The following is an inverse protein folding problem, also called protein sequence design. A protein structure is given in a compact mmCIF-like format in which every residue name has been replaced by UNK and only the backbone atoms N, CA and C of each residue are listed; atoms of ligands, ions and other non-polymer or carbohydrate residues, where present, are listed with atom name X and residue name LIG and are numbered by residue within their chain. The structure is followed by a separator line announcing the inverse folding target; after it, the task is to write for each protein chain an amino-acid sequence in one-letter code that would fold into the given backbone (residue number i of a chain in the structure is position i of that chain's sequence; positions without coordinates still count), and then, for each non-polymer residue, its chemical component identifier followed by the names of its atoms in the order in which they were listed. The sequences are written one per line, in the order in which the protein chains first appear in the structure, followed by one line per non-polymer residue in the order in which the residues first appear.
data_IF_099775469967
#
_entry.id   IF_099775469967
#
_cell.length_a   1.000
_cell.length_b   1.000
_cell.length_c   1.000
_cell.angle_alpha   90.00
_cell.angle_beta   90.00
_cell.angle_gamma   90.00
#
_symmetry.space_group_name_H-M   'P 1'
#
loop_
_entity.id
_entity.type
_entity.pdbx_description
1 polymer ?
#
# COMPACT_ATOMS: atom_id res chain seq x y z
N UNK A 1 -0.51 45.87 -50.70
CA UNK A 1 -2.09 46.47 -50.16
C UNK A 1 -1.71 47.85 -49.30
N UNK A 2 -2.33 48.76 -49.56
CA UNK A 2 -2.50 50.15 -48.80
C UNK A 2 -2.02 50.31 -47.64
N UNK A 3 -0.73 51.30 -47.87
CA UNK A 3 -0.22 52.08 -46.10
C UNK A 3 -1.63 52.66 -45.34
N UNK A 4 -2.19 52.31 -45.09
CA UNK A 4 -3.22 53.39 -43.90
C UNK A 4 -2.19 54.00 -43.28
N UNK A 5 -1.96 55.62 -42.94
CA UNK A 5 -1.65 56.53 -42.64
C UNK A 5 -2.12 56.62 -40.94
N UNK A 6 -2.16 55.73 -40.41
CA UNK A 6 -2.07 55.48 -38.84
C UNK A 6 -0.97 56.22 -38.57
N UNK A 7 -0.94 57.36 -37.81
CA UNK A 7 -0.31 58.13 -36.75
C UNK A 7 -0.83 57.06 -35.23
N UNK A 8 -0.42 56.66 -35.11
CA UNK A 8 -0.22 55.67 -33.48
C UNK A 8 0.71 55.78 -32.62
N UNK A 9 0.46 55.90 -31.38
CA UNK A 9 1.60 56.04 -30.46
C UNK A 9 2.65 55.19 -30.15
N UNK A 10 3.70 55.67 -30.48
CA UNK A 10 5.05 55.13 -30.35
C UNK A 10 5.27 54.36 -28.56
N UNK A 11 5.05 53.17 -28.54
CA UNK A 11 5.34 52.64 -27.19
C UNK A 11 6.88 52.92 -26.21
N UNK A 12 8.09 53.73 -27.26
CA UNK A 12 8.88 53.54 -26.50
C UNK A 12 8.89 55.84 -26.19
N UNK A 13 8.40 56.40 -27.25
CA UNK A 13 8.56 57.98 -27.23
C UNK A 13 7.28 58.72 -26.64
N UNK A 14 6.46 57.69 -26.48
CA UNK A 14 4.89 58.26 -26.53
C UNK A 14 4.28 59.39 -26.85
N UNK A 15 5.18 59.42 -27.97
CA UNK A 15 4.57 60.51 -29.21
C UNK A 15 3.94 60.11 -30.29
N UNK A 16 2.24 60.70 -31.09
CA UNK A 16 1.28 60.53 -31.97
C UNK A 16 2.29 60.60 -32.97
N UNK A 17 2.89 59.33 -34.04
CA UNK A 17 4.11 59.74 -34.95
C UNK A 17 3.53 58.51 -35.67
N UNK A 18 4.14 58.90 -37.51
CA UNK A 18 3.70 57.41 -38.24
C UNK A 18 5.06 56.48 -37.42
N UNK A 19 4.11 55.04 -36.98
CA UNK A 19 4.68 54.04 -36.56
C UNK A 19 4.86 53.00 -37.31
N UNK A 20 5.85 51.70 -36.65
CA UNK A 20 5.53 50.46 -37.71
C UNK A 20 5.56 49.47 -36.98
N UNK A 21 5.15 48.37 -37.04
CA UNK A 21 4.97 47.19 -35.58
C UNK A 21 6.41 46.36 -36.21
N UNK A 22 6.48 45.69 -35.22
CA UNK A 22 7.22 44.65 -35.12
C UNK A 22 6.92 43.40 -34.68
N UNK A 23 6.88 42.60 -35.76
CA UNK A 23 6.59 41.04 -36.03
C UNK A 23 7.10 40.63 -34.70
N UNK A 24 8.10 40.45 -34.27
CA UNK A 24 8.04 39.65 -32.78
C UNK A 24 7.51 40.24 -31.81
N UNK A 25 7.52 41.48 -31.05
CA UNK A 25 7.01 41.56 -30.24
C UNK A 25 5.76 42.34 -30.46
N UNK A 26 5.16 42.52 -31.22
CA UNK A 26 3.59 42.69 -31.66
C UNK A 26 3.43 44.67 -31.40
N UNK A 27 4.42 45.19 -30.82
CA UNK A 27 4.28 46.71 -30.52
C UNK A 27 4.71 47.67 -31.53
N UNK A 28 4.05 48.76 -31.79
CA UNK A 28 4.58 49.73 -32.53
C UNK A 28 5.24 50.94 -32.27
N UNK A 29 6.35 50.97 -33.23
CA UNK A 29 7.68 52.14 -32.62
C UNK A 29 7.51 52.90 -33.70
N UNK A 30 8.00 54.14 -33.80
CA UNK A 30 8.62 54.99 -34.60
C UNK A 30 9.67 54.56 -35.36
N UNK A 31 10.25 55.15 -36.11
CA UNK A 31 11.18 54.56 -37.02
C UNK A 31 12.33 54.68 -35.89
N UNK A 32 13.18 55.98 -35.61
CA UNK A 32 14.11 55.78 -34.83
C UNK A 32 13.89 54.93 -33.75
N UNK A 33 13.29 54.76 -32.90
CA UNK A 33 12.71 53.41 -31.95
C UNK A 33 12.91 52.32 -32.36
N UNK A 34 12.46 52.02 -33.71
CA UNK A 34 12.33 50.32 -33.98
C UNK A 34 13.91 50.46 -34.30
N UNK A 35 14.92 51.32 -35.13
CA UNK A 35 16.02 50.89 -35.38
C UNK A 35 17.26 50.47 -34.23
N UNK A 36 16.75 51.30 -33.08
CA UNK A 36 17.23 50.94 -31.44
C UNK A 36 17.32 49.63 -30.82
N UNK A 37 15.82 49.44 -31.43
CA UNK A 37 15.20 48.37 -30.60
C UNK A 37 15.56 46.46 -31.55
N UNK A 38 15.82 47.24 -32.36
CA UNK A 38 16.64 46.12 -33.97
C UNK A 38 17.91 45.77 -33.43
N UNK A 39 18.75 46.72 -32.92
CA UNK A 39 19.96 47.32 -32.57
C UNK A 39 20.42 45.94 -31.24
N UNK A 40 19.59 46.52 -30.26
CA UNK A 40 19.50 45.62 -28.75
C UNK A 40 19.79 44.15 -29.42
N UNK A 41 18.51 44.03 -29.99
CA UNK A 41 18.15 42.27 -30.75
C UNK A 41 19.65 41.40 -31.17
N UNK A 42 20.31 42.23 -32.07
CA UNK A 42 21.25 42.28 -32.82
C UNK A 42 22.42 42.35 -31.74
N UNK A 43 22.50 42.90 -30.63
CA UNK A 43 23.53 42.55 -29.50
C UNK A 43 23.23 41.37 -28.85
N UNK A 44 22.15 40.97 -28.37
CA UNK A 44 21.37 39.92 -28.01
C UNK A 44 21.57 38.62 -28.78
N UNK A 45 21.85 38.60 -30.13
CA UNK A 45 22.12 37.46 -31.32
C UNK A 45 23.88 37.52 -31.17
N UNK A 46 24.25 38.51 -30.83
CA UNK A 46 25.77 38.03 -30.76
C UNK A 46 26.09 37.71 -29.65
N UNK A 47 25.97 37.85 -28.61
CA UNK A 47 25.92 36.90 -26.96
C UNK A 47 25.61 35.28 -27.08
N UNK A 48 24.56 35.37 -27.87
CA UNK A 48 24.04 33.98 -28.12
C UNK A 48 24.91 33.01 -28.74
N UNK A 49 25.21 34.01 -30.03
CA UNK A 49 26.72 33.37 -31.14
C UNK A 49 27.89 33.51 -30.29
N UNK A 50 28.31 33.93 -28.94
CA UNK A 50 29.46 33.52 -28.57
C UNK A 50 29.47 32.55 -27.74
N UNK A 51 27.78 32.26 -27.31
CA UNK A 51 28.24 31.42 -26.49
C UNK A 51 27.79 30.17 -26.75
N UNK A 52 27.66 30.18 -27.80
CA UNK A 52 27.88 28.79 -29.08
C UNK A 52 29.54 28.65 -29.50
N UNK A 53 30.11 29.81 -29.89
CA UNK A 53 31.42 28.99 -29.88
C UNK A 53 31.90 28.81 -29.12
N UNK A 54 31.77 29.59 -27.52
CA UNK A 54 32.21 28.88 -26.37
C UNK A 54 31.94 27.33 -26.45
N UNK A 55 30.96 27.21 -26.40
CA UNK A 55 30.43 26.18 -26.31
C UNK A 55 31.05 24.86 -26.99
N UNK A 56 30.69 25.11 -28.38
CA UNK A 56 31.70 24.26 -29.71
C UNK A 56 33.10 24.03 -29.27
N UNK A 57 33.65 24.62 -28.68
CA UNK A 57 35.17 24.88 -28.74
C UNK A 57 35.58 23.78 -27.35
N UNK A 58 34.59 24.32 -26.04
CA UNK A 58 34.63 23.40 -25.52
C UNK A 58 34.65 22.06 -25.74
N UNK A 59 33.40 21.55 -26.49
CA UNK A 59 33.28 20.39 -26.96
C UNK A 59 33.71 20.03 -28.07
N UNK A 60 34.90 20.22 -28.27
CA UNK A 60 35.50 19.87 -29.24
C UNK A 60 37.24 19.59 -28.75
N UNK A 61 37.65 20.51 -27.83
CA UNK A 61 38.48 20.30 -26.74
C UNK A 61 37.99 19.26 -25.63
N UNK A 62 37.17 18.78 -25.13
CA UNK A 62 36.68 17.92 -24.08
C UNK A 62 35.69 16.70 -24.91
N UNK A 63 35.94 15.95 -25.92
CA UNK A 63 34.99 15.09 -26.91
C UNK A 63 34.88 14.14 -24.98
N UNK A 64 33.83 13.97 -24.58
CA UNK A 64 33.69 12.67 -23.29
C UNK A 64 33.82 11.00 -23.84
N UNK A 65 34.47 10.67 -23.14
CA UNK A 65 34.41 9.40 -23.23
C UNK A 65 32.96 8.55 -22.69
N UNK A 66 32.50 8.17 -23.54
CA UNK A 66 31.24 7.03 -23.43
C UNK A 66 31.61 6.74 -21.65
N UNK A 67 32.27 6.07 -21.09
CA UNK A 67 32.32 6.25 -19.54
C UNK A 67 31.70 7.51 -18.28
N UNK A 68 31.97 8.84 -19.22
CA UNK A 68 31.67 10.01 -19.15
C UNK A 68 29.97 10.12 -18.23
N UNK A 69 29.36 9.40 -19.15
CA UNK A 69 27.99 9.28 -19.09
C UNK A 69 27.02 8.89 -18.26
N UNK A 70 26.46 10.01 -17.32
CA UNK A 70 25.48 9.82 -16.21
C UNK A 70 25.13 8.62 -16.02
N UNK A 71 24.38 8.08 -16.68
CA UNK A 71 23.86 6.88 -17.42
C UNK A 71 24.61 5.80 -16.83
N UNK A 72 25.95 5.37 -16.86
CA UNK A 72 26.29 4.05 -16.09
C UNK A 72 26.67 4.44 -14.59
N UNK A 73 26.61 5.81 -14.29
CA UNK A 73 26.98 5.85 -12.58
C UNK A 73 25.22 5.32 -12.46
N UNK A 74 24.22 5.76 -12.53
CA UNK A 74 23.39 5.24 -12.91
C UNK A 74 22.90 3.47 -12.52
N UNK A 75 23.39 3.28 -13.64
CA UNK A 75 23.41 1.73 -13.38
C UNK A 75 24.40 1.14 -12.80
N UNK A 76 25.74 1.74 -12.19
CA UNK A 76 26.58 1.19 -11.13
C UNK A 76 25.90 1.30 -10.00
N UNK A 77 24.67 2.29 -9.64
CA UNK A 77 24.42 2.46 -8.23
C UNK A 77 22.96 1.81 -8.15
N UNK A 78 22.59 1.63 -9.43
CA UNK A 78 21.45 0.58 -9.57
C UNK A 78 21.57 -0.81 -8.84
N UNK A 79 22.63 -1.63 -9.24
CA UNK A 79 23.32 -2.79 -9.51
C UNK A 79 23.99 -2.79 -7.71
N UNK A 80 24.59 -1.31 -7.44
CA UNK A 80 24.90 -1.46 -5.98
C UNK A 80 23.60 -1.83 -4.93
N UNK A 81 22.56 -1.13 -5.58
CA UNK A 81 21.35 -0.95 -4.37
C UNK A 81 20.53 -2.00 -4.44
N UNK A 82 20.43 -2.61 -5.76
CA UNK A 82 20.11 -4.27 -6.05
C UNK A 82 20.60 -5.09 -4.69
N UNK A 83 22.12 -5.41 -5.01
CA UNK A 83 22.81 -5.89 -4.60
C UNK A 83 22.79 -5.80 -2.67
N UNK A 84 22.34 -4.67 -2.18
CA UNK A 84 22.47 -4.37 -0.91
C UNK A 84 20.72 -4.86 -0.44
N UNK A 85 19.76 -5.06 -1.39
CA UNK A 85 18.36 -5.19 -1.23
C UNK A 85 18.81 -6.63 -0.93
N UNK A 86 19.34 -7.54 -1.69
CA UNK A 86 19.45 -9.21 -1.67
C UNK A 86 20.06 -9.32 -0.46
N UNK A 87 21.29 -8.75 -0.15
CA UNK A 87 21.63 -8.97 1.43
C UNK A 87 21.05 -8.73 2.40
N UNK A 88 20.76 -7.85 2.25
CA UNK A 88 19.14 -7.59 3.73
C UNK A 88 18.38 -8.23 3.45
N UNK A 89 17.66 -8.83 2.21
CA UNK A 89 16.93 -10.03 2.37
C UNK A 89 17.15 -11.30 2.80
N UNK A 90 18.79 -11.95 2.56
CA UNK A 90 19.27 -12.94 2.59
C UNK A 90 19.62 -12.83 4.33
N UNK A 91 20.19 -11.81 4.98
CA UNK A 91 19.96 -11.31 6.20
C UNK A 91 18.16 -11.82 7.44
N UNK A 92 17.81 -11.31 6.70
CA UNK A 92 16.09 -11.11 7.50
C UNK A 92 15.72 -12.83 7.29
N UNK A 93 16.00 -13.32 5.87
CA UNK A 93 16.13 -15.14 6.00
C UNK A 93 16.74 -15.87 7.03
N UNK A 94 18.17 -15.21 7.51
CA UNK A 94 18.59 -16.41 8.43
C UNK A 94 18.19 -15.73 9.36
N UNK A 95 17.55 -14.93 10.31
CA UNK A 95 17.36 -14.06 11.31
C UNK A 95 15.75 -15.05 11.67
N UNK A 96 15.19 -15.08 10.55
CA UNK A 96 14.33 -16.11 10.73
C UNK A 96 14.22 -17.76 10.84
N UNK A 97 14.92 -17.96 10.26
CA UNK A 97 15.25 -19.46 10.60
C UNK A 97 16.29 -19.58 11.50
N UNK A 98 16.93 -18.85 11.96
CA UNK A 98 17.40 -18.77 13.78
C UNK A 98 16.46 -18.78 14.84
N UNK A 99 15.11 -17.86 14.44
CA UNK A 99 13.90 -18.09 15.20
C UNK A 99 12.58 -18.81 15.78
N UNK A 100 12.74 -19.49 14.34
CA UNK A 100 12.21 -20.61 14.11
C UNK A 100 12.85 -21.97 14.70
N UNK A 101 14.03 -22.36 14.51
CA UNK A 101 15.32 -23.08 15.12
C UNK A 101 15.05 -23.02 16.60
N UNK A 102 15.04 -21.76 17.24
CA UNK A 102 15.00 -21.33 18.61
C UNK A 102 13.54 -21.71 19.35
N UNK A 103 12.20 -21.34 18.51
CA UNK A 103 11.22 -22.07 18.94
C UNK A 103 11.17 -23.74 18.64
N UNK A 104 11.78 -24.15 17.92
CA UNK A 104 11.79 -25.38 17.78
C UNK A 104 12.42 -26.32 19.12
N UNK A 105 14.02 -25.22 19.28
CA UNK A 105 14.38 -26.30 20.62
C UNK A 105 13.77 -26.13 21.85
N UNK A 106 12.97 -24.43 22.10
CA UNK A 106 12.23 -24.48 23.19
C UNK A 106 11.36 -25.81 22.82
N UNK A 107 10.45 -25.49 21.98
CA UNK A 107 9.15 -26.82 22.31
C UNK A 107 9.61 -28.13 22.66
N UNK A 108 11.01 -28.31 22.36
CA UNK A 108 11.54 -29.88 22.88
C UNK A 108 12.06 -29.64 24.09
N UNK A 109 12.67 -28.63 24.65
CA UNK A 109 12.92 -28.37 26.09
C UNK A 109 11.44 -28.35 26.92
N UNK A 110 10.35 -28.35 26.74
CA UNK A 110 9.15 -27.83 27.29
C UNK A 110 9.01 -29.81 27.63
N UNK A 111 9.03 -30.27 26.28
CA UNK A 111 8.67 -31.76 25.86
C UNK A 111 9.73 -32.53 27.03
N UNK A 112 10.74 -32.10 27.04
CA UNK A 112 11.51 -33.20 27.68
C UNK A 112 11.33 -32.96 29.08
N UNK A 113 10.66 -31.36 29.90
CA UNK A 113 10.87 -31.54 31.23
C UNK A 113 9.74 -31.71 31.42
N UNK A 114 8.68 -32.13 30.55
CA UNK A 114 7.26 -32.62 30.69
C UNK A 114 7.63 -34.09 30.84
N UNK A 115 8.44 -34.65 30.40
CA UNK A 115 8.22 -36.16 30.62
C UNK A 115 9.36 -36.63 31.40
N UNK A 116 10.02 -35.73 32.17
CA UNK A 116 11.04 -35.63 33.32
C UNK A 116 10.28 -35.56 34.50
N UNK A 117 9.17 -34.73 34.69
CA UNK A 117 8.14 -34.83 35.72
C UNK A 117 7.75 -36.47 35.86
N UNK A 118 6.76 -36.77 34.54
CA UNK A 118 6.23 -37.62 34.81
C UNK A 118 6.69 -39.04 34.90
N UNK A 119 8.54 -39.03 34.78
CA UNK A 119 9.16 -39.98 35.39
C UNK A 119 9.24 -39.82 36.68
N UNK A 120 9.53 -38.59 37.31
CA UNK A 120 9.62 -38.68 38.37
C UNK A 120 7.91 -39.13 39.63
N UNK A 121 7.14 -38.50 38.64
CA UNK A 121 5.65 -38.86 39.33
C UNK A 121 5.62 -40.60 39.46
N UNK A 122 5.72 -41.48 38.38
CA UNK A 122 5.78 -43.07 38.23
C UNK A 122 6.57 -43.48 39.19
N UNK A 123 7.98 -42.77 39.81
CA UNK A 123 9.00 -42.79 40.28
C UNK A 123 8.39 -42.82 41.87
N UNK A 124 7.55 -41.98 42.19
CA UNK A 124 7.04 -41.63 43.78
C UNK A 124 6.14 -42.01 44.40
N UNK A 125 5.04 -42.44 42.88
CA UNK A 125 3.77 -43.38 43.04
C UNK A 125 3.75 -45.26 42.88
N UNK A 126 5.20 -45.42 42.19
CA UNK A 126 5.40 -46.71 42.09
C UNK A 126 4.11 -47.42 40.89
N UNK A 127 4.34 -46.45 40.30
CA UNK A 127 2.58 -46.94 39.83
C UNK A 127 3.40 -47.70 38.47
N UNK A 128 4.43 -48.63 38.00
CA UNK A 128 4.44 -49.05 36.75
C UNK A 128 4.22 -49.84 36.38
N UNK A 129 3.67 -50.02 34.86
CA UNK A 129 3.09 -51.20 34.31
C UNK A 129 3.67 -51.18 32.83
N UNK A 130 3.63 -51.86 31.91
CA UNK A 130 4.06 -52.15 30.51
C UNK A 130 3.51 -51.48 29.76
N UNK A 131 2.04 -50.46 30.49
CA UNK A 131 1.46 -49.76 29.30
C UNK A 131 2.40 -48.39 29.57
N UNK A 132 2.79 -48.13 30.61
CA UNK A 132 3.26 -46.71 31.45
C UNK A 132 4.74 -46.33 30.95
N UNK A 133 5.31 -47.44 30.64
CA UNK A 133 7.00 -47.71 30.28
C UNK A 133 7.17 -47.38 28.46
N UNK A 134 5.79 -48.18 27.53
CA UNK A 134 5.37 -48.01 26.60
C UNK A 134 5.10 -46.66 25.99
N UNK A 135 4.38 -46.18 26.84
CA UNK A 135 3.83 -44.73 26.44
C UNK A 135 5.24 -43.74 26.53
N UNK A 136 6.15 -44.11 27.91
CA UNK A 136 7.44 -43.32 27.99
C UNK A 136 8.12 -43.61 26.74
N UNK A 137 8.11 -44.67 26.09
CA UNK A 137 9.46 -45.09 25.43
C UNK A 137 9.08 -44.62 23.86
N UNK A 138 7.32 -44.43 23.37
CA UNK A 138 6.94 -43.51 22.56
C UNK A 138 7.23 -42.16 22.26
N UNK A 139 6.98 -41.74 23.26
CA UNK A 139 7.16 -39.98 23.81
C UNK A 139 8.79 -39.08 23.53
N UNK A 140 9.85 -40.91 23.80
CA UNK A 140 11.23 -40.46 23.95
C UNK A 140 11.14 -40.59 21.96
N UNK A 141 10.97 -41.72 21.31
CA UNK A 141 11.09 -41.68 20.25
C UNK A 141 10.38 -40.47 19.29
N UNK A 142 9.21 -39.83 19.44
CA UNK A 142 9.03 -39.11 19.02
C UNK A 142 10.11 -37.41 19.05
N UNK A 143 10.32 -37.61 20.42
CA UNK A 143 11.16 -36.11 20.53
C UNK A 143 12.50 -36.77 19.77
N UNK A 144 13.11 -37.45 19.92
CA UNK A 144 14.42 -38.05 19.32
C UNK A 144 13.90 -37.84 17.44
N UNK A 145 12.78 -38.08 17.13
CA UNK A 145 12.52 -37.64 15.25
C UNK A 145 12.56 -36.41 15.24
N UNK A 146 12.16 -35.41 16.07
CA UNK A 146 12.13 -34.15 15.87
C UNK A 146 13.81 -33.48 16.34
N UNK A 147 14.04 -33.82 17.02
CA UNK A 147 15.46 -33.85 17.26
C UNK A 147 16.42 -34.33 15.75
N UNK A 148 16.41 -35.01 15.08
CA UNK A 148 17.32 -35.44 14.17
C UNK A 148 17.07 -35.11 12.63
N UNK A 149 15.42 -34.56 12.51
CA UNK A 149 14.99 -34.04 11.88
C UNK A 149 14.29 -32.80 12.20
N UNK A 150 14.65 -31.45 11.97
CA UNK A 150 13.61 -30.05 12.26
C UNK A 150 12.56 -29.56 11.51
N UNK A 151 12.00 -30.41 11.39
CA UNK A 151 11.19 -30.75 10.00
C UNK A 151 10.23 -29.63 10.11
N UNK A 152 10.26 -28.62 10.12
CA UNK A 152 9.46 -27.23 10.14
C UNK A 152 10.00 -25.95 8.77
N UNK A 153 11.32 -26.51 8.44
CA UNK A 153 12.01 -25.57 7.33
C UNK A 153 12.54 -26.15 6.28
N UNK A 154 12.18 -25.97 5.15
CA UNK A 154 12.51 -25.89 3.65
C UNK A 154 13.37 -24.74 3.28
N UNK A 155 14.10 -24.64 2.17
CA UNK A 155 14.85 -23.37 1.56
C UNK A 155 14.26 -23.53 0.02
N UNK A 156 13.50 -22.97 -0.83
CA UNK A 156 12.99 -22.47 -1.85
C UNK A 156 13.65 -21.87 -2.47
N UNK A 157 14.46 -22.05 -4.04
CA UNK A 157 14.76 -21.24 -4.70
C UNK A 157 13.88 -21.06 -5.70
N UNK A 158 13.40 -19.99 -5.63
CA UNK A 158 12.82 -19.17 -7.13
C UNK A 158 13.15 -18.50 -7.98
N UNK A 159 13.39 -19.38 -9.65
CA UNK A 159 14.37 -18.64 -10.37
C UNK A 159 13.65 -17.90 -11.62
N UNK A 160 12.09 -17.51 -11.33
CA UNK A 160 11.98 -16.97 -12.58
C UNK A 160 12.28 -14.98 -12.72
N UNK A 161 12.94 -14.74 -11.77
CA UNK A 161 13.73 -13.17 -12.01
C UNK A 161 15.29 -13.30 -12.20
N UNK A 162 15.36 -12.17 -12.56
CA UNK A 162 17.36 -12.17 -13.20
C UNK A 162 17.81 -12.25 -12.09
N UNK A 163 17.18 -12.62 -10.42
CA UNK A 163 18.28 -12.49 -9.92
C UNK A 163 17.75 -14.06 -8.77
N UNK A 164 18.23 -14.92 -9.04
CA UNK A 164 17.40 -16.13 -7.70
C UNK A 164 17.18 -15.82 -6.52
N UNK A 165 15.87 -15.87 -6.47
CA UNK A 165 15.26 -15.17 -5.08
C UNK A 165 14.88 -16.69 -3.88
N UNK A 166 15.37 -16.41 -2.87
CA UNK A 166 16.04 -17.22 -1.83
C UNK A 166 14.26 -17.37 -1.08
N UNK A 167 13.77 -18.22 -0.80
CA UNK A 167 12.83 -17.90 0.30
C UNK A 167 12.80 -19.56 1.23
N UNK A 168 12.46 -19.08 2.09
CA UNK A 168 12.17 -19.94 3.10
C UNK A 168 10.62 -20.38 3.76
N UNK A 169 10.50 -21.84 3.55
CA UNK A 169 8.99 -22.23 3.52
C UNK A 169 8.79 -23.36 4.53
N UNK A 170 8.23 -23.46 5.38
CA UNK A 170 7.43 -24.41 6.52
C UNK A 170 6.95 -25.11 5.76
N UNK A 171 7.41 -26.46 6.13
CA UNK A 171 6.32 -27.61 5.43
C UNK A 171 5.83 -28.15 6.04
N UNK A 172 4.68 -27.29 6.52
CA UNK A 172 3.55 -28.16 7.39
C UNK A 172 2.83 -28.52 5.90
N UNK A 173 3.01 -29.80 6.08
CA UNK A 173 1.62 -30.57 5.41
C UNK A 173 0.85 -29.93 3.96
N UNK A 174 0.47 -29.93 2.93
CA UNK A 174 -0.45 -29.59 1.96
C UNK A 174 -1.74 -29.33 3.07
N UNK A 175 -1.65 -27.90 2.69
CA UNK A 175 -2.74 -27.31 4.29
C UNK A 175 -4.24 -28.13 4.16
N UNK A 176 -4.13 -29.39 4.79
CA UNK A 176 -5.51 -29.83 5.40
C UNK A 176 -5.12 -28.39 6.90
N UNK A 177 -6.05 -27.42 6.64
CA UNK A 177 -6.24 -26.47 7.94
C UNK A 177 -7.11 -27.82 8.49
N UNK A 178 -6.69 -28.20 9.32
CA UNK A 178 -7.44 -28.35 10.67
C UNK A 178 -8.13 -27.49 11.29
N UNK A 179 -9.74 -27.86 11.50
CA UNK A 179 -10.40 -27.26 11.95
C UNK A 179 -10.12 -26.70 13.70
N UNK A 180 -9.32 -26.05 13.56
CA UNK A 180 -8.77 -25.37 14.93
C UNK A 180 -9.01 -24.13 15.21
N UNK A 181 -9.60 -23.98 15.85
CA UNK A 181 -9.84 -22.47 16.94
C UNK A 181 -9.13 -21.48 16.20
N UNK A 182 -9.46 -20.56 15.05
CA UNK A 182 -8.83 -19.30 14.54
C UNK A 182 -9.32 -18.39 15.73
N UNK A 183 -8.20 -17.77 16.96
CA UNK A 183 -8.30 -17.24 17.66
C UNK A 183 -8.17 -15.61 17.35
N UNK A 184 -8.74 -14.88 17.16
CA UNK A 184 -9.57 -13.75 16.91
C UNK A 184 -9.93 -13.03 17.83
N UNK A 185 -8.69 -12.33 17.97
CA UNK A 185 -9.47 -11.04 19.31
C UNK A 185 -9.80 -9.83 18.64
N UNK A 186 -10.50 -9.55 19.27
CA UNK A 186 -11.66 -8.29 19.19
C UNK A 186 -10.89 -7.00 19.85
N UNK A 187 -10.06 -6.35 19.09
CA UNK A 187 -9.40 -4.93 19.05
C UNK A 187 -9.66 -3.70 19.60
N UNK A 188 -10.85 -3.38 18.15
CA UNK A 188 -11.60 -2.32 18.63
C UNK A 188 -13.11 -2.55 18.28
N UNK A 189 -14.61 -2.56 19.65
CA UNK A 189 -15.59 -2.26 19.18
C UNK A 189 -15.79 -3.60 20.05
N UNK A 190 -17.19 -4.23 19.66
CA UNK A 190 -17.35 -5.22 20.35
C UNK A 190 -18.11 -5.31 21.32
N UNK A 191 -18.73 -4.22 21.22
CA UNK A 191 -19.83 -3.56 22.70
C UNK A 191 -21.38 -3.13 22.00
N UNK A 192 -21.48 -3.95 21.08
CA UNK A 192 -22.77 -3.49 19.89
C UNK A 192 -22.38 -2.50 19.23
N UNK A 193 -23.64 -1.60 18.26
CA UNK A 193 -23.76 -0.87 17.33
C UNK A 193 -23.90 0.64 18.23
N UNK A 194 -23.37 1.25 18.24
CA UNK A 194 -23.59 2.73 18.88
C UNK A 194 -22.45 3.89 18.77
N UNK A 195 -22.80 4.99 19.46
CA UNK A 195 -22.37 6.10 19.10
C UNK A 195 -20.91 5.96 20.15
N UNK A 196 -21.16 5.19 21.04
CA UNK A 196 -20.43 5.42 22.70
C UNK A 196 -18.68 5.34 22.31
N UNK A 197 -17.58 5.35 23.13
CA UNK A 197 -16.40 5.70 22.64
C UNK A 197 -15.85 4.25 22.69
N UNK A 198 -16.51 3.46 23.46
CA UNK A 198 -16.04 1.49 23.06
C UNK A 198 -17.06 1.01 22.06
N UNK A 199 -17.82 1.97 21.06
CA UNK A 199 -19.06 1.52 20.19
C UNK A 199 -18.49 1.54 18.77
N UNK A 200 -18.78 0.90 17.50
CA UNK A 200 -18.47 1.48 16.14
C UNK A 200 -19.98 0.69 15.88
N UNK A 201 -20.11 1.75 14.41
CA UNK A 201 -20.61 1.40 13.60
C UNK A 201 -20.97 1.65 12.00
N UNK A 202 -20.97 0.24 11.44
CA UNK A 202 -20.54 0.14 10.10
C UNK A 202 -19.19 0.48 9.77
N UNK A 203 -17.97 0.19 10.74
CA UNK A 203 -16.28 0.96 10.17
C UNK A 203 -16.58 0.15 9.08
N UNK A 204 -15.45 0.94 8.04
CA UNK A 204 -14.75 1.12 6.69
C UNK A 204 -13.76 0.34 7.15
N UNK A 205 -12.93 1.63 6.65
CA UNK A 205 -11.21 1.53 7.07
C UNK A 205 -10.85 1.64 8.17
N UNK A 206 -9.46 1.19 8.13
CA UNK A 206 -8.67 0.91 9.05
C UNK A 206 -7.38 1.63 8.13
N UNK A 207 -6.37 2.27 9.65
CA UNK A 207 -5.27 2.18 9.32
C UNK A 207 -4.46 1.95 10.93
N UNK A 208 -2.98 1.36 10.60
CA UNK A 208 -1.98 1.29 12.25
C UNK A 208 -0.93 1.90 11.71
N UNK A 209 -0.24 3.21 12.70
CA UNK A 209 0.74 3.64 12.77
C UNK A 209 1.76 2.64 13.16
N UNK A 210 3.14 3.13 13.40
CA UNK A 210 4.05 2.74 13.62
C UNK A 210 4.22 2.71 15.08
N UNK A 211 3.34 3.30 16.21
CA UNK A 211 3.58 3.29 17.35
C UNK A 211 2.07 2.55 18.07
N UNK A 212 1.39 1.72 16.47
CA UNK A 212 0.55 0.62 17.09
C UNK A 212 -0.98 1.25 17.37
N UNK A 213 -1.07 2.55 17.53
CA UNK A 213 -2.16 2.90 17.01
C UNK A 213 -3.30 2.81 16.03
N UNK A 214 -4.67 2.40 16.08
CA UNK A 214 -5.48 1.92 15.00
C UNK A 214 -6.49 3.07 15.22
N UNK A 215 -6.54 3.30 14.01
CA UNK A 215 -6.78 4.72 13.04
C UNK A 215 -7.89 3.92 12.39
N UNK A 216 -9.77 4.33 12.66
CA UNK A 216 -11.17 3.38 12.27
C UNK A 216 -11.97 4.45 11.72
N UNK A 217 -12.15 4.77 10.19
CA UNK A 217 -13.44 5.14 10.24
C UNK A 217 -14.37 4.84 10.01
N UNK A 218 -15.05 4.60 11.26
CA UNK A 218 -16.44 4.65 11.87
C UNK A 218 -17.85 5.43 11.33
N UNK A 219 -17.63 4.44 9.56
CA UNK A 219 -18.40 5.55 8.56
C UNK A 219 -19.43 6.20 8.86
N UNK A 220 -20.46 4.75 9.49
CA UNK A 220 -21.96 5.48 10.38
C UNK A 220 -22.46 6.49 11.34
N UNK A 221 -21.26 6.48 11.86
CA UNK A 221 -20.96 7.79 13.29
C UNK A 221 -20.69 9.08 12.64
N UNK A 222 -20.05 9.09 11.16
CA UNK A 222 -19.47 10.05 11.08
C UNK A 222 -18.37 10.97 11.29
N UNK A 223 -17.42 9.88 11.99
CA UNK A 223 -16.43 10.25 12.57
C UNK A 223 -15.10 9.39 12.63
N UNK A 224 -14.02 9.51 12.47
CA UNK A 224 -12.76 8.86 12.89
C UNK A 224 -12.64 8.77 13.99
N UNK A 225 -12.35 7.36 14.70
CA UNK A 225 -11.77 7.10 16.38
C UNK A 225 -10.48 6.33 15.97
N UNK A 226 -9.48 7.26 17.50
CA UNK A 226 -8.20 6.26 17.27
C UNK A 226 -7.95 5.29 18.52
N UNK A 227 -8.18 4.06 18.43
CA UNK A 227 -7.47 3.83 19.79
C UNK A 227 -5.99 3.29 19.83
N UNK A 228 -5.66 3.51 21.11
CA UNK A 228 -4.54 3.20 21.37
C UNK A 228 -4.35 1.98 21.97
N UNK A 229 -2.55 1.51 21.69
CA UNK A 229 -2.44 -0.37 21.80
C UNK A 229 -3.17 -0.25 23.04
N UNK A 230 -3.95 -1.71 23.40
CA UNK A 230 -4.29 -2.36 24.60
C UNK A 230 -6.18 -1.42 25.11
N UNK A 231 -6.30 -0.01 24.62
CA UNK A 231 -7.01 0.49 24.77
C UNK A 231 -8.46 0.08 24.88
N UNK A 232 -9.46 0.43 25.85
CA UNK A 232 -10.72 -0.75 26.02
C UNK A 232 -11.68 0.44 25.01
N UNK A 233 -11.53 1.75 24.88
CA UNK A 233 -12.05 2.89 24.31
C UNK A 233 -11.30 3.75 23.65
N UNK A 234 -12.18 4.08 22.66
CA UNK A 234 -11.38 5.10 21.16
C UNK A 234 -11.26 6.57 21.81
N UNK A 235 -10.92 6.69 21.43
CA UNK A 235 -11.06 8.49 21.10
C UNK A 235 -11.49 9.38 19.79
N UNK A 236 -12.17 10.04 19.88
CA UNK A 236 -12.47 10.96 18.80
C UNK A 236 -11.59 11.60 18.47
N UNK A 237 -10.88 11.52 17.06
CA UNK A 237 -9.45 12.63 16.34
C UNK A 237 -10.08 13.25 15.47
N UNK A 238 -11.65 12.71 14.80
CA UNK A 238 -12.12 13.41 13.51
C UNK A 238 -13.50 13.74 13.56
N UNK A 239 -14.37 14.32 13.31
CA UNK A 239 -15.70 14.18 13.14
C UNK A 239 -16.50 14.34 14.55
N UNK A 240 -17.77 14.13 14.42
CA UNK A 240 -18.66 13.64 15.44
C UNK A 240 -18.60 15.12 16.30
N UNK A 241 -19.23 15.95 15.60
CA UNK A 241 -19.59 17.52 16.13
C UNK A 241 -18.45 18.59 16.43
N UNK A 242 -17.26 18.25 16.19
CA UNK A 242 -16.18 19.72 16.21
C UNK A 242 -16.77 20.56 15.08
N UNK A 243 -16.57 22.13 15.28
CA UNK A 243 -17.10 23.13 14.95
C UNK A 243 -16.46 22.99 13.57
N UNK A 244 -17.15 23.15 12.56
CA UNK A 244 -16.49 23.25 11.01
C UNK A 244 -16.70 21.98 10.17
N UNK A 245 -16.59 22.30 9.12
CA UNK A 245 -16.94 20.90 7.71
C UNK A 245 -17.09 19.00 8.23
N UNK A 246 -18.21 19.34 9.24
CA UNK A 246 -18.70 17.64 9.32
C UNK A 246 -17.97 16.73 8.09
N UNK A 247 -17.11 15.71 8.69
CA UNK A 247 -17.51 14.36 8.07
C UNK A 247 -19.17 13.15 7.66
N UNK A 248 -18.82 13.24 6.61
CA UNK A 248 -20.17 12.57 6.22
C UNK A 248 -19.95 10.75 5.88
N UNK A 249 -19.81 9.66 6.52
CA UNK A 249 -20.01 8.62 6.28
C UNK A 249 -18.09 8.37 5.31
N UNK A 250 -17.30 9.09 6.65
CA UNK A 250 -15.76 8.58 5.88
C UNK A 250 -15.51 7.20 5.85
N UNK A 251 -15.21 6.85 4.69
CA UNK A 251 -14.54 5.23 4.12
C UNK A 251 -13.64 4.91 4.43
N UNK A 252 -12.55 5.62 4.46
CA UNK A 252 -10.98 4.86 4.86
C UNK A 252 -10.34 6.48 5.06
N UNK A 253 -9.21 6.42 6.30
CA UNK A 253 -8.00 6.66 6.47
C UNK A 253 -7.06 6.20 6.77
N UNK A 254 -6.00 7.11 6.21
CA UNK A 254 -4.70 7.15 6.61
C UNK A 254 -3.90 8.15 7.66
N UNK A 255 -2.62 8.18 7.75
CA UNK A 255 -2.03 8.90 8.73
C UNK A 255 -0.60 9.51 7.84
N UNK A 256 -0.34 10.87 7.79
CA UNK A 256 0.87 11.70 7.34
C UNK A 256 1.78 11.72 8.81
N UNK A 257 2.72 10.59 8.45
CA UNK A 257 3.67 10.72 9.84
C UNK A 257 4.63 11.68 9.89
N UNK A 258 4.90 12.53 8.88
CA UNK A 258 5.69 13.63 8.77
C UNK A 258 5.02 14.82 9.18
N UNK A 259 3.81 14.96 8.53
CA UNK A 259 2.88 15.92 9.41
C UNK A 259 2.39 16.06 10.53
N UNK A 260 2.04 14.76 10.68
CA UNK A 260 1.39 14.13 12.24
C UNK A 260 -0.36 14.47 11.85
N UNK A 261 -0.64 14.61 10.46
CA UNK A 261 -1.66 14.68 10.44
C UNK A 261 -2.67 13.59 9.49
N UNK A 262 -4.13 13.36 9.60
CA UNK A 262 -4.94 12.05 9.42
C UNK A 262 -5.58 12.63 7.46
N UNK A 263 -5.92 11.49 7.20
CA UNK A 263 -6.19 12.18 5.60
C UNK A 263 -7.44 11.30 5.65
N UNK A 264 -8.16 11.52 5.03
CA UNK A 264 -9.90 11.17 5.60
C UNK A 264 -9.99 11.45 3.78
N UNK A 265 -10.76 10.15 4.12
CA UNK A 265 -11.79 9.35 2.48
C UNK A 265 -13.07 10.06 2.72
N UNK A 266 -13.78 11.21 2.92
CA UNK A 266 -14.96 11.70 3.12
C UNK A 266 -16.00 11.43 2.00
N UNK A 267 -16.27 10.00 1.93
CA UNK A 267 -17.18 9.74 0.53
C UNK A 267 -18.63 10.79 0.79
N UNK A 268 -19.13 11.02 1.76
CA UNK A 268 -20.49 11.44 1.67
C UNK A 268 -20.52 12.68 1.34
N UNK A 269 -19.42 13.84 1.41
CA UNK A 269 -18.91 15.02 1.02
C UNK A 269 -18.02 15.11 -0.27
N UNK A 270 -17.83 13.61 -0.65
CA UNK A 270 -16.99 13.52 -2.17
C UNK A 270 -15.85 14.30 -2.36
N UNK A 271 -15.12 14.12 -1.23
CA UNK A 271 -13.83 15.07 -0.87
C UNK A 271 -12.54 14.00 0.04
N UNK A 272 -11.63 14.01 -0.75
CA UNK A 272 -10.36 13.80 0.60
C UNK A 272 -10.20 14.98 1.14
N UNK A 273 -9.95 14.76 2.56
CA UNK A 273 -9.68 15.70 3.71
C UNK A 273 -8.10 15.80 4.52
N UNK A 274 -7.31 16.56 4.92
CA UNK A 274 -6.32 16.68 5.66
C UNK A 274 -7.12 17.05 7.32
N UNK A 275 -6.72 16.68 8.11
CA UNK A 275 -6.83 16.95 9.15
C UNK A 275 -6.13 16.88 10.38
N UNK A 276 -5.66 18.32 10.84
CA UNK A 276 -4.41 18.38 12.00
C UNK A 276 -5.25 19.14 13.00
N UNK A 277 -4.53 19.10 13.98
CA UNK A 277 -4.90 19.88 15.35
C UNK A 277 -6.95 20.36 15.11
N UNK A 278 -7.52 19.42 15.07
CA UNK A 278 -8.92 20.31 14.61
C UNK A 278 -9.11 21.03 13.34
N UNK A 279 -7.98 21.76 12.86
CA UNK A 279 -8.24 22.31 11.06
C UNK A 279 -8.42 21.15 10.35
N UNK A 280 -9.01 21.64 9.34
CA UNK A 280 -9.49 20.78 8.11
C UNK A 280 -9.04 21.62 6.96
N UNK A 281 -8.03 20.79 6.18
CA UNK A 281 -8.33 21.17 5.10
C UNK A 281 -8.52 20.13 3.70
N UNK A 282 -9.08 21.07 2.21
CA UNK A 282 -9.88 20.00 1.75
C UNK A 282 -8.41 19.76 0.85
N UNK A 283 -8.20 18.50 0.06
CA UNK A 283 -6.87 18.28 -0.50
C UNK A 283 -7.81 17.84 -1.96
N UNK A 284 -8.28 17.38 -2.58
CA UNK A 284 -9.29 17.22 -3.59
C UNK A 284 -10.78 16.53 -2.96
N UNK A 285 -11.52 17.53 -4.27
CA UNK A 285 -12.69 17.36 -4.10
C UNK A 285 -13.53 16.68 -6.01
N UNK A 286 -14.68 16.36 -5.79
CA UNK A 286 -15.18 15.60 -6.66
C UNK A 286 -15.22 14.71 -7.38
N UNK A 287 -14.32 13.63 -6.07
CA UNK A 287 -14.04 12.42 -6.76
C UNK A 287 -15.32 11.73 -6.76
N UNK A 288 -15.65 10.44 -6.78
CA UNK A 288 -16.64 9.71 -6.27
C UNK A 288 -16.06 7.56 -5.26
N UNK A 289 -16.51 7.66 -4.14
CA UNK A 289 -15.92 6.73 -3.45
C UNK A 289 -14.20 5.71 -3.41
N UNK A 290 -13.75 5.93 -2.40
CA UNK A 290 -12.40 6.28 -2.25
C UNK A 290 -11.79 4.65 -1.25
N UNK A 291 -10.62 4.50 -1.85
CA UNK A 291 -9.49 3.91 -0.77
C UNK A 291 -8.63 4.80 -0.96
N UNK A 292 -7.61 4.92 -0.17
CA UNK A 292 -6.67 5.81 0.01
C UNK A 292 -5.38 5.21 0.21
N UNK A 293 -4.08 5.01 -0.02
CA UNK A 293 -2.84 5.27 0.59
C UNK A 293 -1.21 6.06 -0.46
N UNK A 294 -0.36 6.05 0.74
CA UNK A 294 0.50 7.13 0.28
C UNK A 294 1.71 6.19 0.58
N UNK A 295 2.88 6.62 -0.33
CA UNK A 295 3.90 6.48 -0.47
C UNK A 295 5.13 6.93 0.60
N UNK A 296 6.37 6.23 0.66
CA UNK A 296 7.37 6.92 1.67
C UNK A 296 7.69 8.61 1.22
N UNK A 297 7.42 8.44 -0.39
CA UNK A 297 8.00 10.06 -0.57
C UNK A 297 6.60 11.16 -0.62
N UNK A 298 5.55 10.92 0.12
CA UNK A 298 4.21 11.86 0.19
C UNK A 298 3.58 12.28 -1.13
N UNK A 299 3.50 11.12 -1.89
CA UNK A 299 2.30 10.64 -2.92
C UNK A 299 0.83 9.99 -2.11
N UNK A 300 0.59 10.81 -2.48
CA UNK A 300 -1.57 10.04 -2.22
C UNK A 300 -1.75 10.02 -3.52
N UNK A 301 -2.18 8.66 -2.97
CA UNK A 301 -2.86 7.78 -4.23
C UNK A 301 -4.31 8.01 -4.08
N UNK A 302 -5.61 7.87 -4.78
CA UNK A 302 -6.55 7.72 -4.58
C UNK A 302 -7.36 7.33 -5.66
N UNK A 303 -8.62 6.23 -5.22
CA UNK A 303 -8.90 5.35 -6.37
C UNK A 303 -10.60 5.96 -6.36
N UNK A 304 -10.76 6.24 -7.46
CA UNK A 304 -12.38 6.79 -8.23
C UNK A 304 -12.72 6.10 -8.62
N UNK A 305 -14.16 4.93 -7.94
CA UNK A 305 -14.93 3.98 -7.98
C UNK A 305 -15.62 4.62 -9.17
N UNK A 306 -15.80 5.75 -9.54
CA UNK A 306 -16.88 6.02 -10.56
C UNK A 306 -16.50 6.47 -11.95
N UNK A 307 -14.72 7.39 -11.80
CA UNK A 307 -13.94 7.62 -13.24
C UNK A 307 -13.90 6.11 -13.58
N UNK A 308 -13.42 5.54 -12.44
CA UNK A 308 -12.52 4.11 -12.71
C UNK A 308 -11.08 3.91 -12.88
N UNK A 309 -10.81 4.78 -12.01
CA UNK A 309 -9.33 5.34 -12.72
C UNK A 309 -8.45 5.28 -11.08
N UNK A 310 -7.15 5.40 -10.80
CA UNK A 310 -6.38 5.66 -9.66
C UNK A 310 -5.37 6.73 -10.05
N UNK A 311 -5.72 8.03 -8.65
CA UNK A 311 -4.54 8.98 -9.22
C UNK A 311 -3.73 8.99 -8.28
N UNK A 312 -2.68 9.66 -8.43
CA UNK A 312 -1.65 10.07 -7.13
C UNK A 312 -1.49 11.65 -7.65
N UNK A 313 -1.17 12.47 -6.43
CA UNK A 313 -1.10 13.71 -5.99
C UNK A 313 0.26 13.87 -5.04
N UNK A 314 1.42 14.85 -5.60
CA UNK A 314 2.31 14.96 -4.07
C UNK A 314 1.94 15.72 -3.47
N UNK A 315 1.84 15.49 -2.36
CA UNK A 315 1.56 16.35 -0.68
C UNK A 315 1.69 17.77 -0.98
N UNK A 316 1.35 19.02 -1.12
CA UNK A 316 1.34 20.10 -1.16
C UNK A 316 1.42 20.42 -2.57
N UNK A 317 1.05 19.71 -3.57
CA UNK A 317 0.73 20.38 -4.71
C UNK A 317 -0.72 19.78 -5.31
N UNK A 318 -1.52 20.48 -4.66
CA UNK A 318 -3.06 20.12 -5.13
C UNK A 318 -3.73 20.62 -6.04
N UNK A 319 -3.23 21.91 -6.83
CA UNK A 319 -3.80 22.51 -7.87
C UNK A 319 -3.78 21.84 -9.40
N UNK A 320 -3.24 20.56 -9.47
CA UNK A 320 -3.39 19.69 -10.66
C UNK A 320 -4.20 18.78 -10.41
N UNK A 321 -4.54 18.33 -11.53
CA UNK A 321 -5.85 17.25 -11.39
C UNK A 321 -5.50 16.09 -11.92
N UNK A 322 -3.90 15.64 -10.91
CA UNK A 322 -3.66 14.29 -10.67
C UNK A 322 -2.97 13.17 -11.41
N UNK A 323 -2.14 12.56 -11.71
CA UNK A 323 -1.47 11.57 -12.61
C UNK A 323 -2.11 10.59 -12.20
N UNK A 324 -2.85 9.79 -13.10
CA UNK A 324 -3.57 8.74 -13.61
C UNK A 324 -2.43 7.47 -13.33
N UNK A 325 -2.45 6.77 -12.42
CA UNK A 325 -1.56 5.77 -12.56
C UNK A 325 -2.62 4.18 -12.71
N UNK A 326 -3.43 3.73 -12.50
CA UNK A 326 -4.04 3.21 -13.14
C UNK A 326 -5.81 3.05 -13.93
N UNK A 327 -5.96 1.96 -14.71
CA UNK A 327 -7.02 2.43 -15.30
C UNK A 327 -7.27 3.18 -16.38
N UNK A 328 -6.24 3.87 -17.02
CA UNK A 328 -6.02 5.40 -17.64
C UNK A 328 -7.61 5.23 -19.36
N UNK A 329 -8.25 3.95 -19.26
CA UNK A 329 -8.67 3.40 -20.00
C UNK A 329 -10.38 3.10 -20.10
N UNK A 330 -10.47 3.59 -18.75
CA UNK A 330 -11.63 3.98 -18.01
C UNK A 330 -12.71 1.94 -17.51
N UNK A 331 -13.57 2.19 -17.68
CA UNK A 331 -14.63 1.06 -17.20
C UNK A 331 -13.93 0.23 -18.15
N UNK A 332 -13.74 -1.27 -17.72
CA UNK A 332 -13.85 -2.64 -18.31
C UNK A 332 -12.99 -3.40 -17.93
N UNK A 333 -13.02 -4.32 -18.85
CA UNK A 333 -12.22 -5.99 -17.87
C UNK A 333 -10.50 -5.80 -18.43
N UNK A 334 -10.23 -4.91 -19.31
CA UNK A 334 -8.50 -4.73 -20.00
C UNK A 334 -7.72 -4.83 -19.21
N UNK A 335 -6.47 -4.65 -19.11
CA UNK A 335 -4.88 -4.93 -17.86
C UNK A 335 -4.74 -3.71 -18.32
N UNK A 336 -5.35 -2.57 -18.53
CA UNK A 336 -5.43 -1.10 -19.36
C UNK A 336 -6.64 -0.58 -18.04
N UNK A 337 -7.99 -1.35 -17.98
CA UNK A 337 -9.07 -0.84 -17.33
C UNK A 337 -9.16 -1.20 -16.02
N UNK A 338 -10.56 -0.79 -15.31
CA UNK A 338 -10.69 -1.24 -13.93
C UNK A 338 -12.24 -1.09 -14.40
N UNK A 339 -12.77 -1.42 -13.20
CA UNK A 339 -14.38 -2.00 -12.90
C UNK A 339 -14.67 -1.64 -11.54
N UNK A 340 -14.62 0.01 -11.16
CA UNK A 340 -15.49 0.12 -9.89
C UNK A 340 -14.35 -0.29 -8.47
N UNK A 341 -13.33 0.09 -9.25
CA UNK A 341 -11.83 0.11 -8.03
C UNK A 341 -12.31 0.56 -6.72
N UNK A 342 -12.21 -0.19 -5.46
CA UNK A 342 -12.61 -0.19 -4.49
C UNK A 342 -11.32 0.86 -3.09
N UNK A 343 -10.21 -0.38 -3.42
CA UNK A 343 -8.98 -0.36 -2.39
C UNK A 343 -7.98 -0.05 -2.73
N UNK A 344 -6.78 0.27 -2.40
CA UNK A 344 -5.01 0.95 -3.17
C UNK A 344 -4.07 0.40 -2.04
N UNK A 345 -3.33 -0.30 -2.41
CA UNK A 345 -2.00 -0.79 -1.63
C UNK A 345 -0.84 -0.45 -2.77
N UNK A 346 0.43 0.85 -2.09
CA UNK A 346 1.89 0.57 -3.01
C UNK A 346 2.49 0.61 -2.22
N UNK A 347 3.42 -1.06 -2.66
CA UNK A 347 4.81 -0.92 -2.59
C UNK A 347 5.66 -0.19 -2.52
N UNK A 348 6.98 -0.50 -1.98
CA UNK A 348 8.22 0.57 -2.03
C UNK A 348 8.68 0.74 -3.06
N UNK A 349 8.71 0.20 -4.32
CA UNK A 349 8.73 0.07 -5.61
C UNK A 349 7.88 1.39 -6.22
N UNK A 350 6.59 1.58 -5.46
CA UNK A 350 5.69 2.64 -6.27
C UNK A 350 4.53 2.20 -7.42
N UNK A 351 4.95 0.37 -6.85
CA UNK A 351 3.48 -0.43 -7.79
C UNK A 351 3.09 -0.12 -7.40
N UNK A 352 1.16 -0.16 -7.85
CA UNK A 352 0.33 -0.11 -7.18
C UNK A 352 -0.73 -0.94 -7.54
N UNK A 353 -1.31 -1.58 -6.21
CA UNK A 353 -2.15 -2.74 -6.36
C UNK A 353 -3.65 -1.93 -6.24
N UNK A 354 -4.83 -3.06 -7.16
CA UNK A 354 -5.96 -2.07 -6.95
C UNK A 354 -6.70 -2.95 -6.80
N UNK A 355 -7.97 -3.14 -5.94
CA UNK A 355 -8.94 -4.25 -5.95
C UNK A 355 -10.17 -3.60 -6.79
N UNK A 356 -10.11 -4.41 -8.00
CA UNK A 356 -10.57 -4.45 -9.21
C UNK A 356 -12.01 -4.72 -8.78
N UNK A 357 -13.20 -4.43 -8.42
CA UNK A 357 -14.17 -5.29 -7.27
C UNK A 357 -15.61 -5.64 -8.45
N UNK A 358 -15.52 -5.60 -9.19
CA UNK A 358 -16.34 -5.42 -10.41
C UNK A 358 -15.89 -6.64 -11.33
N UNK A 359 -14.50 -6.82 -11.37
CA UNK A 359 -14.22 -7.53 -12.52
C UNK A 359 -13.31 -9.13 -11.66
N UNK A 360 -13.42 -8.80 -10.47
CA UNK A 360 -13.10 -9.90 -9.51
C UNK A 360 -11.90 -10.21 -9.42
N UNK A 361 -11.27 -9.32 -9.35
CA UNK A 361 -9.79 -9.57 -9.37
C UNK A 361 -8.43 -8.16 -8.17
N UNK A 362 -7.64 -8.84 -8.17
CA UNK A 362 -6.25 -7.50 -7.96
C UNK A 362 -5.71 -7.59 -9.03
N UNK A 363 -5.48 -6.43 -9.49
CA UNK A 363 -4.55 -5.44 -10.17
C UNK A 363 -3.25 -4.57 -10.43
N UNK A 364 -2.07 -5.46 -10.48
CA UNK A 364 -0.71 -4.67 -10.01
C UNK A 364 -0.44 -3.67 -11.02
N UNK A 365 -0.28 -2.52 -11.30
CA UNK A 365 0.81 -1.76 -11.87
C UNK A 365 2.18 -1.19 -11.43
N UNK A 366 2.70 -1.65 -12.37
CA UNK A 366 4.37 -1.22 -12.04
C UNK A 366 4.50 0.41 -12.24
N UNK A 367 5.34 0.80 -11.50
CA UNK A 367 5.27 2.59 -11.97
C UNK A 367 6.19 2.90 -13.30
N UNK A 368 4.87 3.74 -13.93
CA UNK A 368 5.56 4.02 -14.98
C UNK A 368 4.95 3.29 -16.16
N UNK A 369 3.90 2.13 -15.51
CA UNK A 369 3.46 1.30 -16.78
C UNK A 369 2.05 1.47 -16.66
N UNK A 370 1.45 1.32 -18.35
CA UNK A 370 0.45 1.74 -18.82
C UNK A 370 -0.91 0.64 -18.19
N UNK A 371 -0.52 -0.28 -18.28
CA UNK A 371 -0.86 -2.02 -18.51
C UNK A 371 -0.58 -2.27 -17.34
N UNK A 372 -1.86 -2.66 -16.61
CA UNK A 372 -1.34 -3.87 -15.24
C UNK A 372 -1.41 -5.32 -15.57
N UNK A 373 -0.87 -6.13 -14.76
CA UNK A 373 -0.78 -7.54 -14.25
C UNK A 373 -1.81 -8.29 -13.22
N UNK A 374 -2.38 -9.10 -13.65
CA UNK A 374 -3.32 -9.81 -12.88
C UNK A 374 -2.93 -10.33 -11.29
N UNK A 375 -2.80 -9.62 -10.23
CA UNK A 375 -1.82 -10.04 -8.73
C UNK A 375 -2.45 -10.88 -8.13
N UNK A 376 -3.72 -11.50 -8.35
CA UNK A 376 -4.87 -12.22 -7.41
C UNK A 376 -6.38 -12.40 -8.44
N UNK A 377 -6.74 -13.33 -8.40
CA UNK A 377 -8.11 -14.03 -8.84
C UNK A 377 -7.96 -13.99 -10.37
N UNK A 378 -9.02 -13.39 -10.83
CA UNK A 378 -9.07 -13.01 -12.48
C UNK A 378 -10.01 -14.20 -13.06
N UNK A 379 -9.97 -14.84 -12.60
CA UNK A 379 -10.70 -16.23 -13.42
C UNK A 379 -12.24 -16.57 -12.73
N UNK A 380 -12.65 -15.20 -12.93
CA UNK A 380 -14.45 -14.89 -13.09
C UNK A 380 -14.70 -14.67 -11.51
N UNK A 381 -15.91 -14.77 -11.07
CA UNK A 381 -16.73 -14.69 -10.02
C UNK A 381 -16.90 -15.66 -9.24
N UNK A 382 -16.16 -16.13 -8.10
CA UNK A 382 -16.71 -17.27 -6.98
C UNK A 382 -15.85 -17.60 -5.80
N UNK A 383 -15.75 -19.04 -5.33
CA UNK A 383 -15.19 -19.41 -4.50
C UNK A 383 -14.29 -20.30 -4.35
N UNK A 384 -14.18 -20.55 -5.56
CA UNK A 384 -12.71 -21.21 -5.63
C UNK A 384 -10.83 -20.89 -5.56
N UNK A 385 -10.11 -21.23 -5.03
CA UNK A 385 -9.04 -20.72 -5.15
C UNK A 385 -7.84 -20.30 -5.25
N UNK A 386 -8.55 -20.22 -7.31
CA UNK A 386 -8.06 -19.00 -8.08
C UNK A 386 -8.99 -17.73 -8.56
N UNK A 387 -9.89 -17.93 -7.74
CA UNK A 387 -11.21 -17.06 -7.70
C UNK A 387 -11.81 -15.70 -6.57
N UNK A 388 -11.99 -14.51 -7.14
CA UNK A 388 -12.33 -13.85 -5.89
C UNK A 388 -13.63 -13.66 -6.39
N UNK A 389 -14.37 -12.77 -5.13
CA UNK A 389 -16.23 -11.97 -5.53
C UNK A 389 -15.96 -10.60 -4.52
N UNK A 390 -15.97 -10.04 -5.75
CA UNK A 390 -15.91 -8.62 -5.03
C UNK A 390 -14.51 -7.66 -3.78
N UNK A 391 -13.51 -8.43 -4.36
CA UNK A 391 -12.57 -7.81 -3.74
C UNK A 391 -13.51 -6.37 -2.82
N UNK A 392 -12.41 -5.89 -1.52
CA UNK A 392 -12.53 -4.47 -1.78
C UNK A 392 -11.20 -4.63 -0.35
N UNK A 393 -10.27 -5.00 -0.55
CA UNK A 393 -9.15 -4.79 0.38
C UNK A 393 -7.85 -5.92 0.04
N UNK A 394 -6.97 -4.72 0.06
CA UNK A 394 -5.60 -5.63 -0.46
C UNK A 394 -4.45 -5.02 -0.13
N UNK A 395 -3.47 -5.54 0.40
CA UNK A 395 -2.44 -5.44 0.92
C UNK A 395 -0.92 -6.73 0.89
N UNK A 396 0.15 -6.09 0.36
CA UNK A 396 1.61 -6.81 0.31
C UNK A 396 2.37 -7.08 1.50
N UNK A 397 2.60 -8.18 2.06
CA UNK A 397 3.44 -8.36 2.70
C UNK A 397 5.20 -7.87 2.61
N UNK A 398 5.96 -7.53 3.76
CA UNK A 398 7.58 -7.57 3.04
C UNK A 398 8.03 -8.49 2.54
N UNK A 399 7.25 -10.21 1.89
CA UNK A 399 7.88 -10.99 1.10
C UNK A 399 6.96 -11.02 -0.23
N UNK A 400 6.63 -9.89 -0.58
CA UNK A 400 5.45 -10.15 -2.05
C UNK A 400 4.71 -10.95 -2.00
N UNK A 401 3.97 -11.52 -0.75
CA UNK A 401 2.37 -12.42 -0.44
C UNK A 401 1.64 -11.30 -0.23
N UNK A 402 0.41 -11.46 -1.35
CA UNK A 402 -0.26 -10.62 -1.54
C UNK A 402 -1.98 -10.94 -0.90
N UNK A 403 -2.53 -10.44 -0.03
CA UNK A 403 -3.45 -10.81 0.92
C UNK A 403 -4.66 -10.02 0.41
N UNK A 404 -5.64 -10.68 0.57
CA UNK A 404 -6.92 -9.79 -0.32
C UNK A 404 -8.24 -10.34 0.52
N UNK A 405 -8.80 -9.04 1.11
CA UNK A 405 -10.41 -9.35 1.34
C UNK A 405 -11.44 -9.67 0.00
N UNK A 406 -11.67 -10.89 -0.24
CA UNK A 406 -12.46 -11.21 -0.69
C UNK A 406 -14.06 -11.61 -0.18
N UNK A 407 -14.23 -9.82 0.12
CA UNK A 407 -15.61 -9.38 1.09
C UNK A 407 -16.95 -10.61 0.77
N UNK A 408 -17.37 -10.42 -0.82
CA UNK A 408 -18.61 -11.37 -0.59
C UNK A 408 -18.98 -12.96 -0.40
N UNK A 409 -17.31 -13.73 -0.53
CA UNK A 409 -16.95 -14.96 -0.40
C UNK A 409 -16.84 -14.72 1.54
N UNK A 410 -16.61 -13.64 2.33
CA UNK A 410 -16.48 -13.44 3.70
C UNK A 410 -15.07 -14.28 4.27
N UNK A 411 -14.00 -14.43 3.25
CA UNK A 411 -12.60 -14.68 3.78
C UNK A 411 -11.52 -14.09 3.01
N UNK A 412 -10.79 -14.14 3.81
CA UNK A 412 -9.00 -13.12 3.40
C UNK A 412 -8.29 -14.28 2.91
N UNK A 413 -8.31 -14.18 1.33
CA UNK A 413 -6.96 -15.08 0.65
C UNK A 413 -5.63 -14.65 1.19
N UNK A 414 -4.50 -15.59 0.54
CA UNK A 414 -2.99 -14.75 0.24
C UNK A 414 -2.76 -15.51 -0.68
N UNK A 415 -2.18 -14.59 -2.07
CA UNK A 415 -1.46 -14.99 -2.83
C UNK A 415 0.02 -14.86 -2.95
N UNK A 416 0.81 -15.74 -3.48
CA UNK A 416 2.31 -15.37 -3.67
C UNK A 416 2.09 -15.14 -5.37
N UNK A 417 3.27 -13.76 -5.43
CA UNK A 417 2.97 -12.96 -6.68
C UNK A 417 3.65 -14.29 -8.05
N UNK A 418 2.37 -14.69 -9.15
CA UNK A 418 2.67 -15.32 -10.25
C UNK A 418 2.25 -16.63 -9.70
N UNK A 419 1.46 -17.22 -8.85
CA UNK A 419 0.77 -18.31 -8.55
C UNK A 419 -0.76 -18.04 -9.19
N UNK A 420 -1.31 -19.13 -9.79
CA UNK A 420 -2.35 -18.96 -10.30
C UNK A 420 -3.43 -19.06 -9.07
N UNK A 421 -2.82 -20.02 -8.11
CA UNK A 421 -4.22 -19.83 -6.73
C UNK A 421 -3.69 -19.50 -5.56
N UNK A 422 -4.21 -18.81 -4.71
CA UNK A 422 -4.51 -18.20 -3.15
C UNK A 422 -4.83 -19.82 -2.40
N UNK A 423 -4.40 -19.09 -0.86
CA UNK A 423 -4.43 -19.83 -0.02
C UNK A 423 -5.72 -19.09 0.70
N UNK A 424 -6.61 -19.49 1.65
CA UNK A 424 -7.64 -19.45 2.48
C UNK A 424 -6.88 -18.85 4.25
N UNK A 425 -6.27 -17.65 4.34
CA UNK A 425 -5.87 -17.27 5.76
C UNK A 425 -6.93 -17.15 6.64
N UNK A 426 -8.25 -16.45 6.14
CA UNK A 426 -9.16 -16.89 6.82
C UNK A 426 -10.54 -16.89 6.56
N UNK A 427 -11.16 -17.86 7.22
CA UNK A 427 -12.73 -18.13 6.70
C UNK A 427 -13.19 -17.61 7.53
N UNK A 428 -14.25 -16.72 7.18
CA UNK A 428 -15.42 -16.42 7.74
C UNK A 428 -16.76 -17.38 8.08
N UNK A 429 -16.53 -18.21 7.03
CA UNK A 429 -17.92 -19.37 7.10
C UNK A 429 -18.22 -20.34 7.57
N UNK A 430 -16.60 -21.00 8.62
CA UNK A 430 -16.05 -21.87 9.41
C UNK A 430 -17.16 -22.37 10.61
N UNK A 431 -16.91 -23.50 10.81
CA UNK A 431 -18.22 -23.70 12.04
C UNK A 431 -17.47 -23.45 13.22
N UNK A 432 -17.80 -22.42 14.13
CA UNK A 432 -16.95 -21.67 15.46
C UNK A 432 -18.04 -20.37 15.69
N UNK A 433 -18.22 -20.69 16.42
CA UNK A 433 -19.19 -19.37 17.36
C UNK A 433 -19.14 -17.90 16.82
N UNK A 434 -20.66 -17.33 16.91
CA UNK A 434 -20.64 -16.06 16.20
C UNK A 434 -19.31 -14.82 16.21
N UNK A 435 -18.34 -15.12 17.26
CA UNK A 435 -17.19 -14.80 17.03
C UNK A 435 -16.18 -14.61 15.96
N UNK A 436 -16.73 -15.57 14.89
CA UNK A 436 -15.65 -15.82 14.00
C UNK A 436 -15.97 -15.03 12.53
N UNK A 437 -17.59 -15.13 12.30
CA UNK A 437 -17.66 -14.58 11.12
C UNK A 437 -17.10 -12.65 10.77
N UNK A 438 -16.81 -12.93 9.29
CA UNK A 438 -15.97 -11.80 8.91
C UNK A 438 -17.24 -11.12 8.15
N UNK A 439 -18.67 -10.42 8.12
CA UNK A 439 -20.01 -9.91 7.48
C UNK A 439 -19.20 -8.69 6.57
N UNK A 440 -19.00 -8.83 5.60
CA UNK A 440 -17.67 -7.47 5.04
C UNK A 440 -16.77 -7.04 4.76
N UNK A 441 -15.56 -8.12 5.47
CA UNK A 441 -13.97 -7.39 5.11
C UNK A 441 -13.92 -6.38 4.36
N UNK A 442 -13.88 -5.17 4.38
CA UNK A 442 -13.64 -3.99 3.46
C UNK A 442 -12.32 -3.80 3.75
N UNK A 443 -11.68 -3.23 5.23
CA UNK A 443 -10.37 -2.99 5.33
C UNK A 443 -9.49 -4.42 5.56
N UNK A 444 -8.29 -4.03 5.63
CA UNK A 444 -7.63 -4.89 5.46
C UNK A 444 -5.79 -4.72 5.90
N UNK A 445 -5.27 -4.64 6.97
CA UNK A 445 -3.77 -3.79 7.38
C UNK A 445 -3.05 -4.62 7.88
N UNK A 446 -1.57 -4.40 7.95
CA UNK A 446 -1.04 -5.37 8.76
C UNK A 446 -0.14 -4.41 10.06
N UNK A 447 0.35 -5.05 11.43
CA UNK A 447 1.17 -4.33 12.00
C UNK A 447 2.50 -4.84 11.72
N UNK A 448 3.57 -3.73 12.61
CA UNK A 448 4.77 -4.02 11.77
C UNK A 448 5.39 -5.58 12.57
N UNK A 449 4.45 -6.58 13.31
CA UNK A 449 4.87 -8.15 13.53
C UNK A 449 4.18 -8.92 12.68
N UNK A 450 3.79 -8.24 11.76
CA UNK A 450 2.97 -8.85 10.46
C UNK A 450 1.71 -9.77 11.24
N UNK A 451 1.15 -9.37 12.18
CA UNK A 451 -0.44 -9.60 12.53
C UNK A 451 -1.27 -8.95 11.73
N UNK A 452 -2.46 -9.85 11.43
CA UNK A 452 -3.29 -9.01 10.05
C UNK A 452 -4.72 -8.48 11.09
N UNK A 453 -4.90 -7.40 10.71
CA UNK A 453 -6.36 -6.86 11.15
C UNK A 453 -7.04 -6.69 10.10
N UNK A 454 -8.37 -7.13 10.08
CA UNK A 454 -9.31 -7.36 9.87
C UNK A 454 -10.74 -6.47 9.97
N UNK A 455 -11.41 -5.61 9.17
CA UNK A 455 -12.27 -4.63 9.75
C UNK A 455 -13.78 -5.89 9.18
N UNK A 456 -14.62 -6.08 10.40
CA UNK A 456 -15.84 -6.77 9.94
C UNK A 456 -17.05 -5.70 9.62
N UNK A 457 -17.24 -4.89 9.06
CA UNK A 457 -17.94 -3.62 8.48
C UNK A 457 -19.53 -3.96 8.66
N UNK A 458 -19.50 -5.33 8.89
CA UNK A 458 -21.41 -5.58 9.60
C UNK A 458 -21.36 -6.37 10.47
N UNK A 459 -20.62 -6.57 10.96
CA UNK A 459 -20.41 -6.94 12.49
C UNK A 459 -19.54 -5.76 13.63
N UNK A 460 -19.34 -4.34 13.18
CA UNK A 460 -18.95 -3.76 14.54
C UNK A 460 -17.94 -3.83 14.73
N UNK A 461 -16.83 -3.98 14.31
CA UNK A 461 -15.94 -5.03 15.05
C UNK A 461 -14.95 -4.82 14.23
N UNK A 462 -13.56 -4.58 14.67
CA UNK A 462 -11.73 -4.92 14.47
C UNK A 462 -11.75 -6.04 15.07
N UNK A 463 -10.75 -6.91 13.87
CA UNK A 463 -10.55 -8.39 14.29
C UNK A 463 -8.87 -8.56 14.24
N UNK A 464 -8.08 -8.66 14.97
CA UNK A 464 -6.76 -8.97 15.09
C UNK A 464 -6.70 -10.42 14.73
N UNK A 465 -5.66 -10.93 13.81
CA UNK A 465 -5.09 -12.25 13.73
C UNK A 465 -3.80 -12.79 13.85
N UNK A 466 -3.24 -12.82 14.70
CA UNK A 466 -1.54 -13.86 14.55
C UNK A 466 -1.58 -14.25 13.56
N UNK A 467 -0.66 -14.31 12.48
CA UNK A 467 -0.91 -15.07 11.33
C UNK A 467 0.71 -15.63 12.06
N UNK A 468 0.61 -16.81 12.11
CA UNK A 468 2.10 -17.80 12.33
C UNK A 468 2.63 -18.23 10.51
N UNK A 469 2.98 -16.97 10.16
CA UNK A 469 3.94 -17.36 8.95
C UNK A 469 4.98 -18.68 8.96
#
# INVERSE_FOLDING_TARGET
MAMRNNRTQCVICNKDKITYPCEGCLKSFCLMDLTKHRQILNEELHLIINDYDQFKQRFSEQKPSPHDLSLIDQINQWELDSIEKIKQRAKNCREIATESLQTCINDIEMKFNDLNEQLKQFHSENEFNEINLNYLRNELKKIREELDNPSKISIQQDSQSFINEISIISLEKKPKFSKGKQNAVTIAGGNGKGQKLNQLNRPDGIFIDKNKNIFIADSYNNRIVEWKHNAKVGQIVAGANFKGNQLNRPIDVIVDEQNHSIIIADRGNRRVVQWLNQNQQILIDSIYYYGLAMDRYRFLYVSDSKKHEVRRWKMGEYNNEGIIVAGENGQGHKLDQLNYPTFIFVDEDQSVYVSDRYNHRVVKWRKGTKRGRIAAGGNGFGKNLNQLSSPQGVIVDNFGQIYVADSRNQRVMRWREGKEEGGIVVDGNGEGSQSNRLNGARGISFDDKGNLYVVGSANHRIKKFKIIV
#
